data_IF_719461900595
#
_entry.id   IF_719461900595
#
_cell.length_a   1.000
_cell.length_b   1.000
_cell.length_c   1.000
_cell.angle_alpha   90.00
_cell.angle_beta   90.00
_cell.angle_gamma   90.00
#
_symmetry.space_group_name_H-M   'P 1'
#
loop_
_entity.id
_entity.type
_entity.pdbx_description
1 polymer ?
#
# COMPACT_ATOMS: atom_id res chain seq x y z
N UNK A 1 15.70 -3.91 2.99
CA UNK A 1 16.39 -4.11 4.04
C UNK A 1 17.79 -4.04 5.00
N UNK A 2 18.53 -3.66 5.87
CA UNK A 2 19.36 -3.34 6.27
C UNK A 2 20.02 -4.43 7.01
N UNK A 3 21.94 -4.41 7.58
CA UNK A 3 22.04 -5.25 8.29
C UNK A 3 21.51 -5.42 9.22
N UNK A 4 21.32 -4.33 10.18
CA UNK A 4 20.10 -4.89 11.61
C UNK A 4 18.61 -5.44 11.13
N UNK A 5 18.26 -5.62 10.35
CA UNK A 5 16.95 -6.06 9.98
C UNK A 5 17.39 -7.73 9.98
N UNK A 6 18.87 -8.08 9.32
CA UNK A 6 18.93 -9.22 8.52
C UNK A 6 19.45 -9.53 9.58
N UNK A 7 20.29 -9.18 10.95
CA UNK A 7 20.90 -9.60 12.32
C UNK A 7 18.97 -10.38 13.08
N UNK A 8 18.56 -9.31 13.33
CA UNK A 8 17.29 -9.20 13.81
C UNK A 8 16.66 -10.65 13.46
N UNK A 9 16.22 -10.99 12.01
CA UNK A 9 15.70 -11.73 11.48
C UNK A 9 16.20 -12.89 11.58
N UNK A 10 17.68 -13.21 12.08
CA UNK A 10 18.63 -14.53 12.26
C UNK A 10 18.58 -14.47 14.20
N UNK A 11 18.34 -13.56 14.61
CA UNK A 11 18.07 -13.67 16.22
C UNK A 11 16.57 -14.35 16.35
N UNK A 12 15.62 -13.80 15.81
CA UNK A 12 14.25 -14.41 15.74
C UNK A 12 13.81 -16.44 15.28
N UNK A 13 15.00 -16.01 14.52
CA UNK A 13 14.96 -17.88 13.75
C UNK A 13 15.87 -18.55 14.52
N UNK A 14 16.94 -17.86 15.36
CA UNK A 14 17.69 -18.49 16.51
C UNK A 14 16.99 -19.50 17.48
N UNK A 15 15.54 -18.02 18.43
CA UNK A 15 15.29 -18.25 18.87
C UNK A 15 13.96 -19.62 19.04
N UNK A 16 13.44 -19.75 17.32
CA UNK A 16 12.14 -20.43 17.16
C UNK A 16 13.62 -21.78 16.72
N UNK A 17 14.55 -21.83 16.67
CA UNK A 17 15.58 -23.09 16.14
C UNK A 17 16.02 -23.85 17.48
N UNK A 18 16.16 -23.38 18.76
CA UNK A 18 16.31 -23.95 20.09
C UNK A 18 15.31 -24.61 20.33
N UNK A 19 14.13 -23.74 19.91
CA UNK A 19 12.77 -24.85 20.80
C UNK A 19 12.25 -26.08 20.10
N UNK A 20 12.77 -26.02 18.81
CA UNK A 20 13.00 -27.25 18.26
C UNK A 20 13.90 -28.55 17.92
N UNK A 21 14.88 -28.05 18.87
CA UNK A 21 16.12 -29.26 19.18
C UNK A 21 15.62 -30.39 19.72
N UNK A 22 15.62 -31.42 19.23
CA UNK A 22 15.42 -33.07 19.22
C UNK A 22 16.99 -33.40 20.10
N UNK A 23 17.01 -33.13 21.99
CA UNK A 23 17.75 -33.56 22.53
C UNK A 23 18.17 -34.93 22.22
N UNK A 24 17.65 -35.79 22.56
CA UNK A 24 17.80 -37.23 21.96
C UNK A 24 18.36 -37.84 21.21
N UNK A 25 18.02 -37.75 19.73
CA UNK A 25 18.92 -37.65 18.74
C UNK A 25 20.33 -36.74 18.59
N UNK A 26 20.27 -35.51 19.40
CA UNK A 26 21.66 -35.07 19.70
C UNK A 26 22.25 -35.65 20.35
N UNK A 27 22.39 -36.29 21.48
CA UNK A 27 22.61 -37.56 22.20
C UNK A 27 23.09 -38.39 21.82
N UNK A 28 22.72 -39.13 20.38
CA UNK A 28 23.00 -40.45 20.09
C UNK A 28 23.97 -39.79 18.96
N UNK A 29 24.00 -38.93 18.48
CA UNK A 29 25.33 -37.76 17.26
C UNK A 29 26.60 -37.93 17.70
N UNK A 30 27.49 -38.60 16.94
CA UNK A 30 28.40 -39.24 16.69
C UNK A 30 29.83 -37.57 17.29
N UNK A 31 29.36 -36.38 16.46
CA UNK A 31 29.83 -34.96 16.66
C UNK A 31 28.48 -34.10 16.79
N UNK A 32 28.80 -34.38 18.56
CA UNK A 32 27.04 -33.19 18.76
C UNK A 32 27.30 -31.71 18.50
N UNK A 33 28.18 -31.47 18.37
CA UNK A 33 28.42 -29.71 17.89
C UNK A 33 28.93 -29.40 16.60
N UNK A 34 29.10 -29.97 15.59
CA UNK A 34 28.95 -30.30 14.33
C UNK A 34 27.10 -30.27 14.01
N UNK A 35 26.63 -30.99 14.30
CA UNK A 35 25.36 -31.51 14.38
C UNK A 35 24.47 -30.19 14.70
N UNK A 36 24.56 -29.55 16.17
CA UNK A 36 24.27 -28.81 16.54
C UNK A 36 24.14 -27.24 15.42
N UNK A 37 25.32 -27.22 15.16
CA UNK A 37 26.12 -26.04 14.40
C UNK A 37 24.80 -26.12 12.59
N UNK A 38 25.28 -27.43 12.08
CA UNK A 38 24.49 -27.42 10.80
C UNK A 38 23.28 -27.14 11.30
N UNK A 39 22.59 -27.80 12.27
CA UNK A 39 20.95 -27.53 12.50
C UNK A 39 20.18 -25.98 12.39
N UNK A 40 21.10 -25.08 13.26
CA UNK A 40 20.78 -23.45 14.09
C UNK A 40 21.44 -23.11 12.42
N UNK A 41 22.41 -23.10 11.96
CA UNK A 41 22.82 -22.53 10.63
C UNK A 41 21.75 -22.45 9.28
N UNK A 42 20.86 -23.69 9.22
CA UNK A 42 20.04 -24.24 8.27
C UNK A 42 18.82 -23.58 8.28
N UNK A 43 18.42 -23.35 10.17
CA UNK A 43 17.25 -22.46 10.28
C UNK A 43 17.53 -21.29 10.24
N UNK A 44 18.50 -20.39 10.79
CA UNK A 44 18.76 -19.09 10.27
C UNK A 44 19.45 -18.27 9.35
N UNK A 45 19.73 -19.17 8.48
CA UNK A 45 19.88 -19.21 7.06
C UNK A 45 18.31 -19.09 5.82
N UNK A 46 18.05 -20.13 6.82
CA UNK A 46 16.27 -20.22 5.85
C UNK A 46 15.26 -19.09 6.14
N UNK A 47 15.89 -18.57 7.44
CA UNK A 47 14.67 -17.26 8.09
C UNK A 47 15.02 -16.49 7.05
N UNK A 48 16.51 -15.64 7.21
CA UNK A 48 17.17 -14.43 6.98
C UNK A 48 16.66 -14.95 5.30
N UNK A 49 17.04 -15.82 4.58
CA UNK A 49 16.26 -15.84 2.76
C UNK A 49 15.06 -15.11 2.62
N UNK A 50 14.19 -16.09 3.62
CA UNK A 50 12.48 -16.01 3.38
C UNK A 50 12.04 -14.50 3.61
N UNK A 51 13.32 -13.54 4.98
CA UNK A 51 12.45 -12.88 4.86
C UNK A 51 13.32 -11.44 3.92
N UNK A 52 14.55 -11.65 3.61
CA UNK A 52 14.72 -10.99 2.29
C UNK A 52 13.83 -11.28 0.86
N UNK A 53 13.40 -12.06 0.66
CA UNK A 53 12.49 -12.32 -0.75
C UNK A 53 11.02 -11.76 -0.31
N UNK A 54 10.91 -11.35 1.06
CA UNK A 54 9.77 -11.05 1.96
C UNK A 54 9.74 -9.42 1.08
N UNK A 55 11.00 -9.33 1.18
CA UNK A 55 10.95 -7.61 1.95
C UNK A 55 11.81 -7.30 0.77
N UNK A 56 12.68 -7.48 -0.78
CA UNK A 56 13.32 -7.72 -1.58
C UNK A 56 12.75 -6.45 -2.50
N UNK A 57 11.47 -5.95 -2.72
CA UNK A 57 10.96 -5.11 -3.31
C UNK A 57 9.36 -4.11 -2.84
N UNK A 58 9.43 -3.51 -2.99
CA UNK A 58 8.12 -2.87 -3.12
C UNK A 58 6.84 -3.43 -3.19
N UNK A 59 6.49 -4.34 -4.22
CA UNK A 59 5.69 -5.55 -4.56
C UNK A 59 5.89 -6.74 -4.14
N UNK A 60 4.93 -7.06 -2.77
CA UNK A 60 5.56 -8.26 -2.64
C UNK A 60 5.49 -9.63 -3.40
N UNK A 61 5.87 -10.52 -3.59
CA UNK A 61 5.59 -11.50 -4.19
C UNK A 61 5.42 -12.74 -3.81
N UNK A 62 5.05 -13.71 -3.67
CA UNK A 62 4.62 -15.25 -3.44
C UNK A 62 5.91 -16.19 -3.30
N UNK A 63 6.45 -16.87 -2.43
CA UNK A 63 7.45 -17.56 -2.42
C UNK A 63 7.60 -18.47 -3.45
N UNK A 64 6.46 -19.19 -3.66
CA UNK A 64 6.69 -20.33 -5.14
C UNK A 64 6.77 -19.83 -6.24
N UNK A 65 6.21 -18.33 -6.27
CA UNK A 65 6.97 -17.70 -7.72
C UNK A 65 8.08 -17.02 -7.58
N UNK A 66 8.58 -16.85 -6.41
CA UNK A 66 9.66 -16.94 -6.42
C UNK A 66 10.89 -17.57 -6.73
N UNK A 67 10.60 -18.74 -6.20
CA UNK A 67 11.02 -20.10 -6.78
C UNK A 67 11.19 -20.93 -8.11
N UNK A 68 10.16 -20.27 -8.52
CA UNK A 68 9.65 -20.48 -10.04
C UNK A 68 10.73 -19.90 -10.62
N UNK A 69 10.93 -18.18 -10.18
CA UNK A 69 11.78 -17.29 -10.93
C UNK A 69 13.25 -17.75 -11.11
N UNK A 70 13.79 -18.16 -9.65
CA UNK A 70 15.20 -18.57 -9.69
C UNK A 70 14.79 -20.25 -10.25
N UNK A 71 14.46 -20.95 -10.81
CA UNK A 71 14.63 -21.98 -11.41
C UNK A 71 15.03 -22.33 -12.86
N UNK A 72 14.91 -20.78 -13.53
CA UNK A 72 15.14 -20.62 -14.49
C UNK A 72 16.68 -19.97 -15.04
N UNK A 73 17.50 -20.66 -14.15
CA UNK A 73 18.83 -20.84 -14.20
C UNK A 73 19.42 -20.17 -15.47
N UNK A 74 19.27 -18.44 -15.48
CA UNK A 74 20.32 -17.59 -16.12
C UNK A 74 19.56 -17.48 -17.73
N UNK A 75 18.36 -17.86 -18.22
CA UNK A 75 18.28 -18.00 -19.58
C UNK A 75 17.67 -16.78 -19.74
N UNK A 76 16.92 -16.07 -19.05
CA UNK A 76 16.48 -14.79 -18.73
C UNK A 76 16.68 -13.48 -17.73
N UNK A 77 18.14 -13.88 -17.03
CA UNK A 77 18.29 -13.30 -16.30
C UNK A 77 18.32 -11.73 -16.66
N UNK A 78 18.78 -11.58 -17.66
CA UNK A 78 18.91 -9.69 -18.26
C UNK A 78 17.26 -9.21 -18.48
N UNK A 79 16.60 -10.29 -19.02
CA UNK A 79 14.77 -9.95 -19.36
C UNK A 79 14.41 -9.68 -18.03
N UNK A 80 14.54 -10.76 -16.77
CA UNK A 80 14.31 -10.25 -15.51
C UNK A 80 14.97 -9.06 -14.72
N UNK A 81 16.22 -9.00 -15.05
CA UNK A 81 16.87 -7.66 -14.54
C UNK A 81 16.54 -6.57 -15.64
N UNK A 82 15.86 -6.28 -16.37
CA UNK A 82 15.77 -5.34 -17.26
C UNK A 82 14.23 -4.85 -16.76
N UNK A 83 13.21 -6.11 -16.13
CA UNK A 83 11.40 -6.01 -16.35
C UNK A 83 11.54 -5.28 -14.53
N UNK A 84 12.77 -5.64 -13.75
CA UNK A 84 12.68 -5.77 -12.34
C UNK A 84 13.86 -3.91 -12.22
N UNK A 85 14.14 -3.54 -13.17
CA UNK A 85 14.69 -2.52 -13.50
C UNK A 85 13.70 -1.10 -13.87
N UNK A 86 12.97 -1.51 -14.89
CA UNK A 86 12.19 -0.79 -15.47
C UNK A 86 10.73 -0.47 -14.65
N UNK A 87 10.64 -1.52 -13.61
CA UNK A 87 9.10 -1.33 -12.59
C UNK A 87 9.47 -0.43 -11.76
N UNK A 88 10.59 -0.36 -11.48
CA UNK A 88 10.85 -0.15 -10.06
C UNK A 88 12.16 1.22 -10.21
N UNK A 89 11.89 2.52 -10.99
CA UNK A 89 12.32 3.83 -10.80
C UNK A 89 12.02 4.62 -9.96
N UNK A 90 13.10 5.10 -9.25
CA UNK A 90 13.01 5.99 -8.10
C UNK A 90 12.10 7.06 -8.77
N UNK A 91 10.90 7.72 -8.16
CA UNK A 91 10.35 8.85 -8.95
C UNK A 91 11.52 10.11 -8.52
N UNK A 92 12.41 10.00 -7.52
CA UNK A 92 13.13 11.33 -7.09
C UNK A 92 14.44 10.98 -7.83
N UNK A 93 14.85 9.83 -8.88
CA UNK A 93 15.67 9.60 -8.91
C UNK A 93 15.41 10.38 -10.79
N UNK A 94 15.43 11.88 -10.85
CA UNK A 94 15.52 12.87 -11.79
C UNK A 94 16.39 12.29 -13.39
N UNK A 95 15.66 12.02 -14.18
CA UNK A 95 17.17 12.45 -15.09
C UNK A 95 17.70 13.33 -14.93
N UNK A 96 18.91 13.73 -15.79
CA UNK A 96 19.39 15.19 -15.56
C UNK A 96 19.44 16.13 -16.29
N UNK A 97 18.39 15.78 -17.67
CA UNK A 97 17.50 16.45 -18.44
C UNK A 97 15.94 16.38 -17.97
N UNK A 98 15.40 17.71 -18.05
CA UNK A 98 13.63 17.89 -17.72
C UNK A 98 12.88 17.37 -19.09
N UNK A 99 13.48 17.06 -20.45
CA UNK A 99 12.84 16.69 -21.76
C UNK A 99 13.19 14.99 -21.22
N UNK A 100 13.70 14.20 -20.30
CA UNK A 100 13.51 12.78 -20.59
C UNK A 100 12.94 11.99 -19.41
N UNK A 101 12.29 13.38 -18.48
CA UNK A 101 11.51 12.97 -17.42
C UNK A 101 10.15 11.94 -17.74
N UNK A 102 10.61 10.52 -18.01
CA UNK A 102 9.32 9.77 -18.32
C UNK A 102 7.74 10.03 -17.85
N UNK A 103 8.50 10.69 -16.08
CA UNK A 103 7.29 10.65 -14.75
C UNK A 103 6.39 11.50 -15.47
N UNK A 104 6.63 12.40 -15.69
CA UNK A 104 6.01 13.77 -16.08
C UNK A 104 5.11 13.92 -17.73
N UNK A 105 5.33 12.47 -18.28
CA UNK A 105 4.85 12.07 -19.44
C UNK A 105 3.61 11.06 -19.02
N UNK A 106 3.27 10.67 -17.57
CA UNK A 106 2.26 9.62 -17.50
C UNK A 106 1.09 10.45 -17.55
N UNK A 107 0.13 10.32 -18.54
CA UNK A 107 -1.25 11.41 -18.44
C UNK A 107 -2.15 10.49 -17.45
N UNK A 108 -2.86 11.15 -16.73
CA UNK A 108 -4.00 10.76 -15.78
C UNK A 108 -5.43 10.28 -16.59
N UNK A 109 -5.26 9.34 -16.39
CA UNK A 109 -6.28 8.61 -17.02
C UNK A 109 -7.49 7.70 -16.54
N UNK A 110 -7.82 8.41 -14.99
CA UNK A 110 -8.56 8.37 -14.15
C UNK A 110 -10.00 9.09 -14.84
N UNK A 111 -10.94 8.70 -14.47
CA UNK A 111 -11.85 9.02 -15.13
C UNK A 111 -12.37 10.42 -13.85
N UNK A 112 -12.78 11.52 -14.66
CA UNK A 112 -13.62 12.59 -13.55
C UNK A 112 -14.79 12.43 -13.24
N UNK A 113 -14.81 12.24 -11.96
CA UNK A 113 -16.31 12.10 -11.50
C UNK A 113 -17.49 12.58 -11.89
N UNK A 114 -18.36 12.12 -12.30
CA UNK A 114 -19.58 12.49 -12.98
C UNK A 114 -20.24 13.36 -11.90
N UNK A 115 -19.89 14.29 -11.25
CA UNK A 115 -20.41 14.95 -10.44
C UNK A 115 -21.54 15.39 -11.05
N UNK A 116 -22.32 15.55 -12.25
CA UNK A 116 -23.96 15.65 -12.42
C UNK A 116 -24.89 14.15 -12.29
N UNK A 117 -23.71 12.95 -12.71
CA UNK A 117 -24.96 12.25 -11.99
C UNK A 117 -25.20 11.84 -10.42
N UNK A 118 -24.28 12.10 -9.55
CA UNK A 118 -24.11 11.72 -8.11
C UNK A 118 -24.56 12.80 -7.76
N UNK A 119 -25.09 14.03 -7.91
CA UNK A 119 -25.49 15.08 -8.01
C UNK A 119 -27.03 15.22 -7.71
N UNK A 120 -27.51 13.87 -9.34
CA UNK A 120 -29.06 13.55 -8.96
C UNK A 120 -29.37 12.89 -8.26
N UNK A 121 -28.34 11.86 -8.24
CA UNK A 121 -28.59 10.55 -6.93
C UNK A 121 -29.01 11.47 -5.85
N UNK A 122 -27.95 11.96 -5.09
CA UNK A 122 -27.89 12.84 -3.88
C UNK A 122 -29.21 13.72 -3.77
N UNK A 123 -29.41 14.54 -4.86
CA UNK A 123 -30.84 15.16 -4.63
C UNK A 123 -32.37 14.39 -4.65
N UNK A 124 -32.49 13.26 -4.94
CA UNK A 124 -33.15 12.28 -4.60
C UNK A 124 -33.40 11.55 -3.82
N UNK A 125 -32.09 11.32 -3.28
CA UNK A 125 -31.88 10.65 -1.59
C UNK A 125 -32.32 11.91 -0.60
N UNK A 126 -32.23 12.88 -0.85
CA UNK A 126 -32.38 14.27 0.04
C UNK A 126 -34.13 14.51 -0.11
N UNK A 127 -34.56 14.32 -1.30
CA UNK A 127 -35.68 14.65 -1.24
C UNK A 127 -37.10 13.49 -0.78
N UNK A 128 -36.42 12.50 -0.53
CA UNK A 128 -36.89 10.92 -0.08
C UNK A 128 -37.27 10.92 1.52
N UNK A 129 -36.03 12.13 2.05
CA UNK A 129 -35.80 11.49 3.56
C UNK A 129 -35.67 13.14 4.11
N UNK A 130 -35.84 14.15 3.87
CA UNK A 130 -35.89 15.68 4.24
C UNK A 130 -37.23 15.92 4.05
N UNK A 131 -37.53 17.44 4.35
CA UNK A 131 -38.09 18.06 4.49
C UNK A 131 -37.57 19.22 3.51
N UNK A 132 -38.70 20.21 2.68
CA UNK A 132 -38.07 21.29 1.56
C UNK A 132 -37.40 22.12 2.04
N UNK A 133 -37.38 22.80 3.51
CA UNK A 133 -36.63 23.13 4.23
C UNK A 133 -35.10 22.53 4.32
N UNK A 134 -34.43 21.47 4.65
CA UNK A 134 -34.26 21.05 5.28
C UNK A 134 -32.85 20.78 3.46
N UNK A 135 -33.82 20.01 2.78
CA UNK A 135 -33.20 19.86 1.18
C UNK A 135 -32.52 20.95 0.94
N UNK A 136 -33.49 21.96 0.96
CA UNK A 136 -32.88 23.45 0.19
C UNK A 136 -31.91 23.81 0.96
N UNK A 137 -31.67 23.97 2.33
CA UNK A 137 -30.15 23.98 3.34
C UNK A 137 -29.44 23.41 2.48
N UNK A 138 -29.57 22.32 2.23
CA UNK A 138 -27.66 21.35 1.94
C UNK A 138 -28.18 21.19 0.47
N UNK A 139 -28.86 21.72 -0.58
CA UNK A 139 -28.80 21.76 -1.90
C UNK A 139 -27.83 23.21 -2.16
N UNK A 140 -28.20 24.41 -1.69
CA UNK A 140 -27.65 25.47 -1.53
C UNK A 140 -26.40 25.62 -1.20
N UNK A 141 -26.27 24.76 0.44
CA UNK A 141 -25.12 24.20 1.12
C UNK A 141 -23.95 23.73 0.23
N UNK A 142 -24.52 23.04 -0.55
CA UNK A 142 -23.35 21.77 -1.29
C UNK A 142 -23.33 21.92 -2.95
N UNK A 143 -24.19 22.95 -3.08
CA UNK A 143 -24.03 23.42 -5.13
C UNK A 143 -24.37 22.40 -5.52
N UNK A 144 -25.65 21.19 -5.26
CA UNK A 144 -25.88 20.00 -5.86
C UNK A 144 -26.29 20.41 -7.51
N UNK A 145 -27.31 21.34 -7.51
CA UNK A 145 -27.81 21.80 -8.66
C UNK A 145 -27.81 23.09 -8.93
N UNK A 146 -26.89 24.39 -7.98
CA UNK A 146 -26.38 25.27 -8.49
C UNK A 146 -24.98 25.53 -7.61
N UNK A 147 -24.80 27.18 -8.12
CA UNK A 147 -23.77 27.91 -7.31
C UNK A 147 -23.11 27.07 -5.28
N UNK A 148 -22.44 27.03 -5.23
CA UNK A 148 -22.50 27.13 -3.75
C UNK A 148 -22.67 28.19 -3.28
N UNK A 149 -23.85 28.53 -2.09
CA UNK A 149 -23.95 30.00 -1.17
C UNK A 149 -23.42 29.70 -0.09
N UNK A 150 -22.98 30.90 0.42
CA UNK A 150 -22.73 30.89 2.06
C UNK A 150 -24.41 30.78 3.21
N UNK A 151 -23.57 30.58 4.14
CA UNK A 151 -24.83 30.53 5.10
C UNK A 151 -25.77 31.73 5.26
N UNK A 152 -25.14 32.31 5.25
CA UNK A 152 -25.79 33.87 4.91
C UNK A 152 -26.59 34.35 3.82
N UNK A 153 -26.47 33.80 2.44
CA UNK A 153 -26.94 34.06 1.21
C UNK A 153 -27.95 32.88 1.27
N UNK A 154 -27.88 31.84 2.45
CA UNK A 154 -28.91 30.69 2.14
C UNK A 154 -30.17 31.12 3.43
N UNK A 155 -29.51 32.05 4.43
CA UNK A 155 -30.45 32.60 5.26
C UNK A 155 -31.40 33.40 4.33
N UNK A 156 -30.82 34.18 3.67
CA UNK A 156 -31.57 35.53 3.02
C UNK A 156 -32.54 34.87 1.61
N UNK A 157 -32.25 33.69 1.04
CA UNK A 157 -32.86 33.48 0.29
C UNK A 157 -34.22 32.33 1.33
N UNK A 158 -34.06 31.53 1.76
CA UNK A 158 -34.91 30.69 2.66
C UNK A 158 -35.88 31.65 3.72
N UNK A 159 -35.09 32.89 3.98
CA UNK A 159 -35.83 34.13 5.27
C UNK A 159 -36.15 33.14 6.08
N UNK A 160 -35.13 32.69 6.69
CA UNK A 160 -34.42 31.90 7.69
C UNK A 160 -33.98 33.11 8.92
N UNK A 161 -34.80 33.58 10.06
CA UNK A 161 -34.62 34.56 10.86
C UNK A 161 -33.96 34.02 12.18
N UNK A 162 -32.86 34.14 12.77
CA UNK A 162 -31.91 33.48 13.92
C UNK A 162 -30.24 34.02 13.76
N UNK A 163 -30.03 33.42 14.90
CA UNK A 163 -28.35 33.55 15.39
C UNK A 163 -27.82 32.37 14.73
N UNK A 164 -28.93 31.17 14.06
CA UNK A 164 -28.07 30.68 13.12
C UNK A 164 -27.86 30.95 11.83
N UNK A 165 -28.11 32.03 11.81
CA UNK A 165 -27.54 32.66 10.12
C UNK A 165 -25.84 32.96 10.39
N UNK A 166 -25.60 33.33 11.65
CA UNK A 166 -24.13 33.55 11.71
C UNK A 166 -23.30 32.58 12.16
N UNK A 167 -23.27 31.45 11.61
CA UNK A 167 -22.27 30.41 11.69
C UNK A 167 -21.05 30.22 11.09
N UNK A 168 -19.92 30.30 11.77
CA UNK A 168 -18.61 30.78 11.52
C UNK A 168 -18.41 29.16 10.02
#
# INVERSE_FOLDING_TARGET
MSINDLIQEGNLNLCKAIRRIDWTRLSESEDQEKTLKSFLSKRIKGGIRRAIDKNRGDIRIPEHKLNEIRKDNGKDHKMVAMFFNSMFLSIDEKPKDDEESMIYQIADKSEPYNIGLLNIYLTGLLKKHLDDREYDVLRLSYGLDCEKHSANKIAEILNIEGSSAYVR
#
